data_IF_605813213850
#
_entry.id   IF_605813213850
#
_cell.length_a   1.000
_cell.length_b   1.000
_cell.length_c   1.000
_cell.angle_alpha   90.00
_cell.angle_beta   90.00
_cell.angle_gamma   90.00
#
_symmetry.space_group_name_H-M   'P 1'
#
loop_
_entity.id
_entity.type
_entity.pdbx_description
1 polymer ?
#
# COMPACT_ATOMS: atom_id res chain seq x y z
N UNK A 1 -10.49 -52.21 -70.22
CA UNK A 1 -10.72 -51.05 -70.21
C UNK A 1 -11.40 -50.69 -68.76
N UNK A 2 -10.14 -50.29 -67.77
CA UNK A 2 -10.93 -49.88 -66.59
C UNK A 2 -10.73 -48.22 -66.90
N UNK A 3 -12.35 -47.61 -66.35
CA UNK A 3 -11.64 -46.47 -66.01
C UNK A 3 -11.83 -46.06 -64.45
N UNK A 4 -10.90 -45.14 -64.06
CA UNK A 4 -10.33 -45.09 -62.65
C UNK A 4 -11.09 -43.65 -62.52
N UNK A 5 -11.92 -43.76 -61.64
CA UNK A 5 -12.74 -42.16 -61.22
C UNK A 5 -11.58 -41.49 -59.95
N UNK A 6 -10.76 -40.49 -59.99
CA UNK A 6 -10.34 -39.50 -59.15
C UNK A 6 -11.27 -39.04 -58.64
N UNK A 7 -11.81 -39.07 -57.25
CA UNK A 7 -12.62 -38.23 -56.47
C UNK A 7 -11.83 -37.28 -55.58
N UNK A 8 -11.63 -35.95 -55.75
CA UNK A 8 -10.76 -35.01 -55.19
C UNK A 8 -11.68 -34.74 -54.31
N UNK A 9 -11.29 -34.56 -53.09
CA UNK A 9 -11.61 -34.39 -51.92
C UNK A 9 -11.46 -32.79 -51.45
N UNK A 10 -12.20 -31.98 -51.44
CA UNK A 10 -11.85 -30.33 -51.26
C UNK A 10 -12.45 -30.16 -49.90
N UNK A 11 -10.96 -30.27 -49.00
CA UNK A 11 -11.09 -29.96 -47.65
C UNK A 11 -11.04 -28.35 -47.13
N UNK A 12 -12.35 -27.98 -46.88
CA UNK A 12 -12.84 -26.32 -46.61
C UNK A 12 -12.23 -26.54 -45.32
N UNK A 13 -11.27 -25.59 -45.00
CA UNK A 13 -10.67 -25.06 -43.82
C UNK A 13 -11.29 -24.00 -43.59
N UNK A 14 -12.48 -24.30 -42.14
CA UNK A 14 -12.77 -23.31 -41.82
C UNK A 14 -12.12 -22.58 -40.98
N UNK A 15 -11.20 -21.28 -41.26
CA UNK A 15 -10.57 -20.60 -40.54
C UNK A 15 -11.17 -19.88 -39.17
N UNK A 16 -11.92 -20.18 -38.53
CA UNK A 16 -12.38 -19.57 -37.19
C UNK A 16 -11.67 -18.28 -36.85
N UNK A 17 -11.61 -17.05 -37.90
CA UNK A 17 -11.27 -15.84 -37.25
C UNK A 17 -11.76 -15.61 -34.96
N UNK A 18 -11.23 -15.54 -34.19
CA UNK A 18 -11.30 -15.51 -33.29
C UNK A 18 -10.80 -14.30 -33.12
N UNK A 19 -11.77 -13.15 -33.35
CA UNK A 19 -11.37 -11.53 -32.89
C UNK A 19 -10.73 -11.47 -31.39
N UNK A 20 -8.88 -11.42 -31.49
CA UNK A 20 -8.68 -10.98 -30.22
C UNK A 20 -9.50 -10.30 -29.39
N UNK A 21 -9.75 -10.91 -28.09
CA UNK A 21 -10.33 -9.85 -27.07
C UNK A 21 -10.14 -8.42 -27.03
N UNK A 22 -11.04 -6.80 -27.32
CA UNK A 22 -10.63 -5.95 -27.50
C UNK A 22 -9.82 -5.68 -25.94
N UNK A 23 -8.74 -5.10 -26.30
CA UNK A 23 -8.10 -5.25 -24.94
C UNK A 23 -8.75 -3.96 -24.52
N UNK A 24 -9.38 -4.04 -22.88
CA UNK A 24 -10.53 -2.86 -22.21
C UNK A 24 -9.46 -2.02 -22.24
N UNK A 25 -9.49 -0.19 -22.45
CA UNK A 25 -8.61 0.60 -22.09
C UNK A 25 -9.07 1.40 -20.92
N UNK A 26 -9.12 0.73 -20.30
CA UNK A 26 -8.78 1.43 -18.39
C UNK A 26 -8.38 3.02 -18.49
N UNK A 27 -9.03 3.76 -17.63
CA UNK A 27 -9.04 5.16 -17.70
C UNK A 27 -9.42 5.29 -16.16
N UNK A 28 -8.36 5.97 -15.49
CA UNK A 28 -8.73 6.61 -14.21
C UNK A 28 -9.36 8.01 -14.06
N UNK A 29 -10.74 7.89 -13.27
CA UNK A 29 -11.47 9.77 -13.26
C UNK A 29 -11.12 9.73 -11.97
N UNK A 30 -10.61 10.93 -12.05
CA UNK A 30 -9.47 11.60 -10.60
C UNK A 30 -10.86 12.91 -10.11
N UNK A 31 -11.37 12.73 -8.85
CA UNK A 31 -11.80 13.96 -8.06
C UNK A 31 -11.38 14.52 -6.72
N UNK A 32 -10.80 15.35 -6.73
CA UNK A 32 -10.72 16.10 -5.44
C UNK A 32 -11.75 16.57 -4.43
N UNK A 33 -11.53 15.95 -3.30
CA UNK A 33 -12.39 16.35 -1.69
C UNK A 33 -12.04 17.93 -1.60
N UNK A 34 -13.15 18.58 -1.01
CA UNK A 34 -12.73 19.62 -0.20
C UNK A 34 -11.89 18.63 1.20
N UNK A 35 -11.12 20.29 1.57
CA UNK A 35 -10.40 19.96 3.01
C UNK A 35 -11.35 20.71 4.00
N UNK A 36 -12.06 21.51 3.29
CA UNK A 36 -13.23 22.19 4.60
C UNK A 36 -13.54 21.57 5.68
N UNK A 37 -13.13 21.54 7.18
CA UNK A 37 -13.41 20.74 8.57
C UNK A 37 -12.80 20.28 8.84
N UNK A 38 -11.25 19.73 8.18
CA UNK A 38 -10.38 19.90 8.47
C UNK A 38 -9.65 20.48 9.30
N UNK A 39 -9.25 20.32 10.82
CA UNK A 39 -9.17 21.51 11.79
C UNK A 39 -7.46 21.33 12.46
N UNK A 40 -6.99 22.27 12.94
CA UNK A 40 -5.49 22.74 13.54
C UNK A 40 -5.06 21.70 12.54
N UNK A 41 -3.72 20.95 13.15
CA UNK A 41 -2.93 20.13 12.44
C UNK A 41 -3.10 19.20 11.33
N UNK A 42 -4.51 18.74 11.39
CA UNK A 42 -4.99 18.10 10.40
C UNK A 42 -5.17 18.73 9.05
N UNK A 43 -5.44 19.80 9.24
CA UNK A 43 -5.34 21.04 8.16
C UNK A 43 -4.17 20.59 7.11
N UNK A 44 -2.86 20.39 7.52
CA UNK A 44 -1.46 20.01 6.53
C UNK A 44 -1.38 18.57 6.56
N UNK A 45 -2.67 17.41 6.46
CA UNK A 45 -2.20 16.46 6.08
C UNK A 45 -1.66 15.55 7.14
N UNK A 46 -2.10 14.20 6.70
CA UNK A 46 -1.21 13.38 7.20
C UNK A 46 -1.14 12.16 6.62
N UNK A 47 -0.03 11.17 7.36
CA UNK A 47 0.61 10.03 5.89
C UNK A 47 0.33 8.81 7.06
N UNK A 48 -0.59 7.73 6.77
CA UNK A 48 -0.25 6.22 7.21
C UNK A 48 -1.52 6.31 8.08
N UNK A 49 -2.44 7.19 7.86
CA UNK A 49 -3.76 6.83 8.24
C UNK A 49 -4.32 5.60 8.01
N UNK A 50 -5.91 5.06 8.41
CA UNK A 50 -6.60 4.51 8.87
C UNK A 50 -7.67 4.94 7.76
N UNK A 51 -8.38 4.29 6.70
CA UNK A 51 -9.78 4.57 5.93
C UNK A 51 -10.65 3.47 6.22
N UNK A 52 -11.74 4.03 5.67
CA UNK A 52 -12.88 2.77 5.38
C UNK A 52 -14.38 3.11 4.23
N UNK A 53 -14.75 2.45 3.58
CA UNK A 53 -15.59 2.93 3.30
C UNK A 53 -16.73 1.98 3.02
N UNK A 54 -17.67 2.63 3.37
CA UNK A 54 -19.03 1.51 4.03
C UNK A 54 -19.96 2.29 3.25
N UNK A 55 -20.78 1.57 2.61
CA UNK A 55 -21.35 1.92 1.41
C UNK A 55 -20.90 3.44 1.00
N UNK A 56 -21.70 4.20 1.28
CA UNK A 56 -20.96 5.55 0.12
C UNK A 56 -20.10 6.54 1.29
N UNK A 57 -20.16 6.09 2.61
CA UNK A 57 -19.66 6.78 3.60
C UNK A 57 -17.98 6.65 3.86
N UNK A 58 -16.85 7.83 3.53
CA UNK A 58 -15.72 7.68 3.63
C UNK A 58 -15.81 8.14 4.99
N UNK A 59 -14.86 7.11 6.14
CA UNK A 59 -13.98 7.46 7.65
C UNK A 59 -12.38 7.47 7.03
N UNK A 60 -11.90 8.38 8.00
CA UNK A 60 -10.69 8.54 7.95
C UNK A 60 -10.29 8.70 9.48
N UNK A 61 -9.13 8.17 9.90
CA UNK A 61 -8.99 8.16 11.14
C UNK A 61 -7.70 7.87 11.24
N UNK A 62 -7.11 8.54 12.47
CA UNK A 62 -5.25 9.02 12.67
C UNK A 62 -4.84 9.30 11.98
N UNK A 63 -3.46 8.34 12.05
CA UNK A 63 -2.45 9.40 10.91
C UNK A 63 -1.54 9.88 11.34
N UNK A 64 -0.31 10.31 10.84
CA UNK A 64 0.40 11.36 11.35
C UNK A 64 0.92 12.46 10.43
N UNK A 65 1.75 13.67 11.25
CA UNK A 65 2.36 14.23 10.64
C UNK A 65 3.73 14.82 11.57
N UNK A 66 4.41 16.04 11.13
CA UNK A 66 5.64 16.99 11.20
C UNK A 66 4.65 18.45 11.61
N UNK A 67 3.93 18.78 12.62
CA UNK A 67 3.00 20.35 12.58
C UNK A 67 3.96 21.00 12.36
N UNK A 68 4.86 21.22 13.41
CA UNK A 68 6.05 22.83 13.51
C UNK A 68 7.10 22.25 12.49
N UNK A 69 8.41 21.34 12.81
CA UNK A 69 9.10 21.40 12.31
C UNK A 69 9.31 20.08 11.95
N UNK A 70 10.62 19.85 10.79
CA UNK A 70 11.18 17.92 10.57
C UNK A 70 11.84 18.05 11.12
N UNK A 71 11.71 16.27 11.35
CA UNK A 71 12.78 15.65 12.74
C UNK A 71 14.04 16.43 12.43
N UNK A 72 14.96 16.51 11.40
CA UNK A 72 16.49 16.70 11.83
C UNK A 72 16.59 18.27 12.25
N UNK A 73 15.47 19.12 12.50
CA UNK A 73 15.37 20.42 13.21
C UNK A 73 15.32 20.13 14.78
N UNK A 74 14.80 18.91 14.80
CA UNK A 74 14.50 18.40 16.24
C UNK A 74 12.49 18.54 16.31
N UNK A 75 12.23 18.74 15.29
CA UNK A 75 10.85 18.50 15.23
C UNK A 75 10.25 17.01 15.72
N UNK A 76 8.50 17.29 16.45
CA UNK A 76 8.63 15.72 16.63
C UNK A 76 7.12 15.29 15.64
N UNK A 77 7.14 14.17 15.81
CA UNK A 77 5.93 13.61 14.48
C UNK A 77 5.01 13.24 15.55
N UNK A 78 3.54 14.10 15.60
CA UNK A 78 2.55 14.06 15.86
C UNK A 78 1.14 13.01 15.49
N UNK A 79 0.80 12.02 16.27
CA UNK A 79 -0.09 10.83 15.93
C UNK A 79 -1.39 11.29 15.99
N UNK A 80 -2.07 11.22 15.52
CA UNK A 80 -3.88 11.51 15.83
C UNK A 80 -4.70 10.40 16.61
N UNK A 81 -5.35 10.96 16.89
CA UNK A 81 -6.84 9.84 16.96
C UNK A 81 -8.47 10.23 16.78
N UNK A 82 -8.39 11.29 16.39
CA UNK A 82 -9.74 12.30 14.85
C UNK A 82 -10.07 10.30 13.94
N UNK A 83 -11.40 10.46 14.26
CA UNK A 83 -11.93 9.46 13.42
C UNK A 83 -13.13 10.57 13.03
N UNK A 84 -12.52 10.72 11.34
CA UNK A 84 -13.40 12.10 10.61
C UNK A 84 -14.50 11.04 9.49
N UNK A 85 -15.17 12.26 9.18
CA UNK A 85 -16.12 11.61 8.44
C UNK A 85 -16.55 12.50 7.23
N UNK A 86 -16.28 12.47 5.93
CA UNK A 86 -16.88 13.17 4.77
C UNK A 86 -18.37 13.57 4.49
N UNK A 87 -18.89 14.51 4.87
CA UNK A 87 -20.53 14.48 4.26
C UNK A 87 -20.45 14.99 3.09
N UNK A 88 -20.53 14.09 2.37
CA UNK A 88 -20.92 14.34 0.87
C UNK A 88 -21.69 15.56 0.22
N UNK A 89 -22.59 16.03 1.44
CA UNK A 89 -23.77 16.75 0.90
C UNK A 89 -23.50 18.07 1.11
N UNK A 90 -22.61 18.46 2.33
CA UNK A 90 -22.18 20.01 2.79
C UNK A 90 -20.59 19.51 2.26
N UNK A 91 -19.70 18.53 1.56
CA UNK A 91 -18.94 18.79 0.76
C UNK A 91 -17.58 19.09 1.93
N UNK A 92 -17.66 18.56 2.98
CA UNK A 92 -16.70 19.14 4.05
C UNK A 92 -16.85 17.74 5.25
N UNK A 93 -15.37 17.91 5.86
CA UNK A 93 -15.38 16.50 6.92
C UNK A 93 -15.96 16.79 8.40
N UNK A 94 -16.27 15.84 9.11
CA UNK A 94 -16.72 16.58 10.54
C UNK A 94 -16.03 15.40 11.07
N UNK A 95 -15.47 15.36 12.34
CA UNK A 95 -14.85 14.99 13.49
C UNK A 95 -16.42 14.06 14.27
N UNK A 96 -16.34 12.62 13.87
CA UNK A 96 -17.16 11.85 14.62
C UNK A 96 -16.91 10.70 15.37
N UNK A 97 -16.07 10.54 16.18
CA UNK A 97 -15.86 9.73 17.03
C UNK A 97 -14.01 10.02 17.23
N UNK A 98 -13.29 9.16 18.13
CA UNK A 98 -11.86 9.03 18.27
C UNK A 98 -11.03 7.58 18.20
N UNK A 99 -10.31 7.10 17.77
CA UNK A 99 -9.80 5.84 18.09
C UNK A 99 -9.32 5.92 19.91
N UNK A 100 -9.44 4.62 20.08
CA UNK A 100 -8.98 4.63 21.49
C UNK A 100 -7.24 4.60 22.20
N UNK A 101 -6.37 4.98 21.64
CA UNK A 101 -5.29 5.78 21.09
C UNK A 101 -4.99 6.66 19.71
N UNK A 102 -3.82 7.57 19.61
CA UNK A 102 -3.53 8.22 18.56
C UNK A 102 -2.34 7.25 18.05
N UNK A 103 -2.75 6.78 16.69
CA UNK A 103 -2.10 5.74 15.80
C UNK A 103 -1.68 6.25 14.48
N UNK A 104 -0.78 5.45 13.78
CA UNK A 104 -0.77 5.40 12.11
C UNK A 104 0.24 4.18 12.49
N UNK A 105 0.42 4.19 10.45
CA UNK A 105 1.16 2.68 10.13
C UNK A 105 0.51 1.35 10.06
N UNK A 106 -0.64 1.46 10.62
CA UNK A 106 -1.64 0.47 9.96
C UNK A 106 -1.94 0.10 8.83
N UNK A 107 -3.19 -1.27 8.67
CA UNK A 107 -4.05 -1.01 7.68
C UNK A 107 -5.37 -1.07 7.76
N UNK A 108 -5.77 -0.63 6.82
CA UNK A 108 -7.33 -0.72 6.57
C UNK A 108 -7.78 -1.49 5.15
N UNK A 109 -8.48 -2.80 5.53
CA UNK A 109 -8.93 -3.42 5.09
C UNK A 109 -10.74 -4.07 5.14
N UNK A 110 -10.95 -3.84 4.10
CA UNK A 110 -12.44 -4.63 3.81
C UNK A 110 -12.79 -6.08 4.21
N UNK A 111 -14.02 -5.49 4.75
CA UNK A 111 -14.70 -7.29 5.25
C UNK A 111 -16.40 -6.87 4.59
N UNK A 112 -16.86 -8.42 5.26
CA UNK A 112 -18.29 -8.60 4.96
C UNK A 112 -18.74 -7.40 6.08
N UNK A 113 -18.90 -7.26 6.78
CA UNK A 113 -19.40 -6.46 7.85
C UNK A 113 -18.83 -5.27 7.60
N UNK A 114 -17.94 -4.80 7.09
CA UNK A 114 -17.50 -3.24 7.22
C UNK A 114 -15.88 -3.07 6.86
N UNK A 115 -15.32 -2.71 7.82
CA UNK A 115 -13.89 -2.25 7.74
C UNK A 115 -12.87 -3.63 9.13
N UNK A 116 -11.18 -3.93 8.52
CA UNK A 116 -10.52 -3.89 10.05
C UNK A 116 -9.97 -3.11 9.85
N UNK A 117 -9.30 -1.91 10.85
CA UNK A 117 -8.20 -1.46 11.16
C UNK A 117 -7.23 -2.37 12.30
N UNK A 118 -6.39 -2.39 11.22
CA UNK A 118 -5.32 -3.39 12.50
C UNK A 118 -4.36 -2.89 12.55
N UNK A 119 -3.40 -2.72 13.27
CA UNK A 119 -2.35 -3.21 14.48
C UNK A 119 -1.47 -1.45 13.96
N UNK A 120 -0.28 -1.17 13.53
CA UNK A 120 0.05 0.39 13.51
C UNK A 120 0.92 0.69 15.13
N UNK A 121 0.90 1.66 15.19
CA UNK A 121 2.30 2.37 15.71
C UNK A 121 1.41 3.97 16.43
N UNK A 122 1.88 4.28 17.93
CA UNK A 122 1.39 5.43 18.41
C UNK A 122 3.10 5.81 18.55
N UNK A 123 3.03 7.16 19.42
CA UNK A 123 4.33 7.80 19.37
C UNK A 123 5.44 6.55 20.08
N UNK A 124 5.50 5.65 20.63
CA UNK A 124 6.14 4.79 21.50
C UNK A 124 6.03 3.44 21.33
N UNK A 125 5.58 2.77 21.00
CA UNK A 125 4.87 1.21 20.51
C UNK A 125 4.05 0.95 19.23
N UNK A 126 4.41 0.16 18.50
CA UNK A 126 3.81 -0.74 17.63
C UNK A 126 2.45 -1.29 18.40
N UNK A 127 1.79 -1.73 17.51
CA UNK A 127 0.12 -2.00 17.78
C UNK A 127 -0.13 -3.47 17.50
N UNK A 128 -0.45 -4.60 18.12
CA UNK A 128 -1.31 -5.81 18.02
C UNK A 128 -2.75 -5.26 17.74
N UNK A 129 -3.03 -4.12 18.38
CA UNK A 129 -4.99 -4.21 18.47
C UNK A 129 -5.25 -3.77 16.87
N UNK A 130 -6.63 -4.83 16.87
CA UNK A 130 -7.34 -5.14 15.21
C UNK A 130 -8.94 -3.72 16.07
N UNK A 131 -9.57 -3.43 15.14
CA UNK A 131 -10.53 -2.89 15.71
C UNK A 131 -11.47 -3.32 14.15
N UNK A 132 -13.00 -3.69 14.19
CA UNK A 132 -13.71 -4.01 13.44
C UNK A 132 -14.14 -2.23 13.66
N UNK A 133 -14.87 -1.71 12.20
CA UNK A 133 -14.97 -0.60 12.23
C UNK A 133 -16.63 -0.77 11.55
N UNK A 134 -18.01 -0.53 11.98
CA UNK A 134 -19.19 -0.09 11.22
C UNK A 134 -19.90 1.12 10.83
N UNK A 135 -20.26 1.48 10.44
CA UNK A 135 -21.21 3.10 9.92
C UNK A 135 -22.33 2.59 9.52
N UNK A 136 -23.39 3.77 10.09
CA UNK A 136 -24.44 4.07 9.41
C UNK A 136 -25.32 5.28 10.06
N UNK A 137 -25.31 6.00 8.94
CA UNK A 137 -26.56 7.15 9.56
C UNK A 137 -27.23 7.36 10.26
N UNK A 138 -27.96 5.87 10.62
CA UNK A 138 -28.51 5.99 11.94
C UNK A 138 -28.18 5.65 13.27
N UNK A 139 -27.04 4.69 13.07
CA UNK A 139 -26.25 4.21 14.58
C UNK A 139 -25.64 5.02 15.33
N UNK A 140 -25.02 5.70 13.49
CA UNK A 140 -23.08 6.16 13.94
C UNK A 140 -21.96 5.32 13.40
N UNK A 141 -20.79 5.97 14.14
CA UNK A 141 -19.67 5.00 14.19
C UNK A 141 -19.50 3.84 15.03
N UNK A 142 -19.47 2.92 14.84
CA UNK A 142 -18.88 1.62 16.15
C UNK A 142 -17.69 0.80 15.66
N UNK A 143 -16.80 1.29 16.91
CA UNK A 143 -15.65 0.95 16.68
C UNK A 143 -16.01 -0.19 17.88
N UNK A 144 -15.23 -1.72 17.66
CA UNK A 144 -15.42 -3.30 18.34
C UNK A 144 -14.26 -3.80 18.41
N UNK A 145 -13.53 -4.38 19.24
CA UNK A 145 -12.03 -4.78 19.51
C UNK A 145 -12.29 -6.38 18.40
N UNK A 146 -11.46 -6.49 17.87
CA UNK A 146 -11.47 -7.83 16.92
C UNK A 146 -10.37 -8.86 17.30
N UNK A 147 -10.29 -10.16 16.90
CA UNK A 147 -8.66 -10.71 17.77
C UNK A 147 -7.08 -9.49 17.24
N UNK A 148 -6.81 -9.52 18.51
CA UNK A 148 -5.34 -9.11 17.85
C UNK A 148 -4.19 -9.52 17.75
N UNK A 149 -3.74 -9.36 16.63
CA UNK A 149 -2.13 -9.74 15.81
C UNK A 149 -1.51 -11.13 16.58
N UNK A 150 -0.80 -11.85 16.25
CA UNK A 150 0.03 -12.42 17.38
C UNK A 150 1.15 -11.59 17.38
N UNK A 151 1.45 -10.61 17.35
CA UNK A 151 2.77 -9.97 17.66
C UNK A 151 2.04 -8.29 16.95
N UNK A 152 2.76 -7.34 17.80
CA UNK A 152 2.32 -5.94 17.41
C UNK A 152 3.81 -5.60 15.75
N UNK A 153 2.45 -5.10 14.99
CA UNK A 153 3.24 -5.01 13.48
C UNK A 153 2.96 -2.83 13.71
N UNK A 154 3.78 -2.69 12.79
CA UNK A 154 3.58 -1.48 12.44
C UNK A 154 3.84 -1.18 10.75
N UNK A 155 4.32 -0.34 10.26
CA UNK A 155 4.53 0.09 8.42
C UNK A 155 4.50 -1.23 7.70
N UNK A 156 3.56 -2.54 7.91
CA UNK A 156 3.27 -3.25 7.45
C UNK A 156 1.93 -3.30 6.06
N UNK A 157 1.97 -4.64 5.25
CA UNK A 157 0.41 -3.99 4.19
C UNK A 157 -0.65 -5.02 4.65
N UNK A 158 -1.83 -4.54 4.25
CA UNK A 158 -3.23 -5.54 4.34
C UNK A 158 -3.56 -5.78 3.21
N UNK A 159 -4.31 -7.05 2.92
CA UNK A 159 -5.33 -7.22 1.57
C UNK A 159 -6.16 -8.47 2.21
N UNK A 160 -7.47 -7.78 1.69
CA UNK A 160 -8.61 -8.64 1.75
C UNK A 160 -9.23 -9.44 0.96
N UNK A 161 -9.88 -10.18 0.59
CA UNK A 161 -10.89 -10.82 -0.74
C UNK A 161 -11.77 -11.52 0.19
N UNK A 162 -13.40 -11.38 0.49
CA UNK A 162 -14.32 -11.78 0.85
C UNK A 162 -13.72 -11.65 2.33
N UNK A 163 -13.90 -12.72 3.24
CA UNK A 163 -13.82 -13.04 4.46
C UNK A 163 -12.10 -13.10 4.91
N UNK A 164 -11.45 -13.63 4.24
CA UNK A 164 -10.15 -14.16 4.20
C UNK A 164 -9.25 -12.43 4.36
N UNK A 165 -8.71 -12.31 5.61
CA UNK A 165 -7.78 -11.00 6.00
C UNK A 165 -6.07 -11.46 5.74
N UNK A 166 -5.11 -10.75 5.36
CA UNK A 166 -4.09 -11.01 5.61
C UNK A 166 -3.40 -9.59 5.85
N UNK A 167 -2.01 -10.19 6.08
CA UNK A 167 -1.12 -8.66 6.49
C UNK A 167 0.53 -9.52 6.38
N UNK A 168 1.62 -8.90 6.20
CA UNK A 168 2.93 -9.10 5.56
C UNK A 168 3.94 -8.07 5.83
N UNK A 169 4.66 -8.66 6.24
CA UNK A 169 5.61 -7.81 6.39
C UNK A 169 5.89 -6.72 7.32
N UNK A 170 6.38 -5.29 7.08
CA UNK A 170 6.87 -4.23 8.43
C UNK A 170 8.17 -4.19 9.34
N UNK A 171 6.75 -3.66 10.52
CA UNK A 171 8.30 -3.96 11.63
C UNK A 171 7.60 -4.41 13.04
N UNK A 172 8.14 -6.13 13.00
CA UNK A 172 8.23 -6.61 14.31
C UNK A 172 9.00 -6.31 15.62
N UNK A 173 8.53 -4.94 16.77
CA UNK A 173 9.38 -4.99 17.69
C UNK A 173 10.74 -3.96 17.46
N UNK A 174 10.34 -3.55 16.49
CA UNK A 174 11.56 -2.12 15.51
C UNK A 174 12.15 -2.86 15.06
N UNK A 175 11.83 -4.10 14.37
CA UNK A 175 13.11 -4.89 13.16
C UNK A 175 12.06 -5.00 11.77
N UNK A 176 12.48 -5.36 10.93
CA UNK A 176 12.11 -5.81 9.75
C UNK A 176 11.43 -6.65 9.97
N UNK A 177 10.38 -7.10 9.09
CA UNK A 177 9.50 -8.60 9.42
C UNK A 177 9.29 -9.26 7.75
N UNK A 178 9.27 -10.60 7.57
CA UNK A 178 8.86 -11.43 6.74
C UNK A 178 7.67 -12.27 6.83
N UNK A 179 7.20 -12.20 7.86
CA UNK A 179 5.80 -12.97 8.77
C UNK A 179 4.71 -12.54 7.66
N UNK A 180 4.13 -13.17 7.29
CA UNK A 180 2.26 -13.39 7.04
C UNK A 180 1.46 -14.18 8.06
N UNK A 181 0.32 -13.04 8.70
CA UNK A 181 -0.58 -13.81 8.88
C UNK A 181 -1.73 -13.46 8.47
N UNK A 182 -3.00 -14.51 8.48
CA UNK A 182 -3.74 -14.97 8.10
C UNK A 182 -4.98 -15.40 9.16
N UNK A 183 -6.36 -14.50 8.69
CA UNK A 183 -7.50 -14.97 9.30
C UNK A 183 -8.76 -14.43 8.53
N UNK A 184 -9.65 -15.94 8.65
CA UNK A 184 -10.47 -16.29 8.11
C UNK A 184 -11.97 -15.44 8.47
N UNK A 185 -12.36 -14.30 9.01
CA UNK A 185 -13.34 -13.55 9.62
C UNK A 185 -14.62 -14.53 9.93
N UNK A 186 -15.50 -15.01 8.55
CA UNK A 186 -16.33 -15.80 9.05
C UNK A 186 -16.02 -16.66 9.96
N UNK A 187 -15.06 -17.67 9.89
CA UNK A 187 -14.94 -18.71 10.46
C UNK A 187 -13.52 -19.07 11.69
N UNK A 188 -12.53 -18.02 11.98
CA UNK A 188 -11.74 -17.87 12.55
C UNK A 188 -11.62 -17.09 13.64
N UNK A 189 -11.26 -18.02 15.28
CA UNK A 189 -11.46 -17.05 16.10
C UNK A 189 -10.14 -15.80 16.34
N UNK A 190 -8.72 -16.90 16.01
CA UNK A 190 -7.60 -15.89 16.10
C UNK A 190 -6.86 -15.90 14.46
N UNK A 191 -5.84 -15.12 14.30
CA UNK A 191 -4.56 -15.39 13.42
C UNK A 191 -3.81 -16.34 13.53
N UNK A 192 -3.86 -16.65 12.26
CA UNK A 192 -2.44 -18.28 11.99
C UNK A 192 -1.48 -17.15 11.11
N UNK A 193 -0.32 -17.84 11.69
CA UNK A 193 0.69 -17.94 10.47
C UNK A 193 1.11 -18.70 9.10
N UNK A 194 1.10 -17.94 8.09
CA UNK A 194 1.23 -18.52 7.00
C UNK A 194 2.98 -18.59 6.73
N UNK A 195 3.73 -19.45 5.80
CA UNK A 195 4.75 -19.65 5.77
C UNK A 195 5.60 -18.27 5.39
N UNK A 196 6.39 -17.45 5.81
CA UNK A 196 6.96 -16.33 5.60
C UNK A 196 7.42 -16.10 4.87
N UNK A 197 7.28 -14.78 3.94
CA UNK A 197 8.10 -14.88 2.37
C UNK A 197 9.27 -14.78 2.23
N UNK A 198 9.86 -15.36 1.00
CA UNK A 198 11.51 -15.28 0.74
C UNK A 198 11.94 -14.52 0.80
N UNK A 199 13.61 -14.25 0.62
CA UNK A 199 14.82 -13.07 0.69
C UNK A 199 14.37 -12.12 2.02
N UNK A 200 14.52 -10.75 1.54
CA UNK A 200 14.89 -10.21 2.68
C UNK A 200 13.69 -9.71 3.42
N UNK A 201 13.12 -9.61 4.50
CA UNK A 201 11.93 -8.69 5.28
C UNK A 201 11.86 -7.36 4.84
N UNK A 202 10.71 -6.84 4.57
CA UNK A 202 10.42 -5.71 4.18
C UNK A 202 9.35 -4.72 4.79
N UNK A 203 9.92 -3.43 5.16
CA UNK A 203 9.31 -2.29 5.43
C UNK A 203 8.54 -1.96 4.82
N UNK A 204 6.88 -1.18 4.74
CA UNK A 204 6.35 -0.68 3.73
C UNK A 204 5.89 -1.36 2.39
N UNK A 205 5.43 -2.51 2.72
CA UNK A 205 5.52 -3.30 0.83
C UNK A 205 4.26 -3.17 0.79
N UNK A 206 3.59 -3.72 -0.52
CA UNK A 206 2.32 -3.34 -0.85
C UNK A 206 1.80 -5.18 -0.57
N UNK A 207 0.86 -4.71 -0.32
CA UNK A 207 -0.01 -6.68 -0.59
C UNK A 207 -1.12 -6.47 -1.33
N UNK A 208 -1.42 -7.45 -2.15
CA UNK A 208 -2.61 -7.41 -2.96
C UNK A 208 -3.22 -8.90 -2.71
N UNK A 209 -4.21 -9.40 -2.64
CA UNK A 209 -4.87 -10.79 -2.42
C UNK A 209 -5.88 -10.76 -3.84
N UNK A 210 -6.17 -11.96 -4.33
CA UNK A 210 -7.21 -12.16 -5.46
C UNK A 210 -7.85 -13.78 -5.55
N UNK A 211 -8.88 -13.94 -5.59
CA UNK A 211 -9.09 -15.34 -5.89
C UNK A 211 -8.69 -15.71 -7.32
N UNK A 212 -8.70 -16.89 -7.40
CA UNK A 212 -7.94 -17.62 -8.66
C UNK A 212 -8.98 -18.99 -8.49
N UNK A 213 -9.80 -19.34 -9.50
CA UNK A 213 -10.50 -20.59 -9.78
C UNK A 213 -11.33 -21.23 -7.97
N UNK A 214 -9.92 -21.89 -7.83
CA UNK A 214 -10.20 -22.88 -6.31
C UNK A 214 -9.35 -22.17 -5.40
N UNK A 215 -8.64 -21.32 -5.67
CA UNK A 215 -7.06 -20.81 -4.58
C UNK A 215 -7.73 -19.33 -4.50
N UNK A 216 -6.69 -19.00 -3.52
CA UNK A 216 -6.57 -17.31 -3.22
C UNK A 216 -4.78 -17.06 -3.09
N UNK A 217 -4.77 -16.37 -4.05
CA UNK A 217 -2.81 -16.04 -4.68
C UNK A 217 -2.77 -14.65 -3.50
N UNK A 218 -2.15 -14.35 -2.88
CA UNK A 218 -1.48 -13.54 -2.60
C UNK A 218 -0.08 -12.63 -3.04
N UNK A 219 0.07 -11.58 -3.30
CA UNK A 219 1.07 -10.60 -4.21
C UNK A 219 1.87 -9.72 -3.08
N UNK A 220 3.09 -10.20 -2.71
CA UNK A 220 4.05 -9.08 -1.93
C UNK A 220 4.90 -8.33 -2.90
N UNK A 221 4.90 -7.09 -2.80
CA UNK A 221 5.57 -6.44 -4.02
C UNK A 221 5.87 -5.16 -3.35
N UNK A 222 7.15 -4.17 -3.85
CA UNK A 222 8.10 -3.32 -3.16
C UNK A 222 8.50 -3.75 -1.73
N UNK A 223 8.82 -2.71 -1.48
CA UNK A 223 9.15 -2.17 0.38
C UNK A 223 10.95 -2.14 0.16
N UNK A 224 11.17 -2.00 1.59
CA UNK A 224 12.54 -2.33 1.65
C UNK A 224 13.13 -3.09 2.80
N UNK A 225 14.48 -3.15 3.01
CA UNK A 225 15.05 -3.66 4.43
C UNK A 225 16.06 -2.51 4.75
N UNK A 226 15.67 -1.79 5.81
CA UNK A 226 16.80 -0.82 6.24
C UNK A 226 18.06 -1.06 6.58
N UNK A 227 18.69 -2.57 6.58
CA UNK A 227 19.74 -2.65 6.61
C UNK A 227 19.64 -3.13 8.00
N UNK A 228 21.08 -3.79 8.59
CA UNK A 228 21.49 -4.55 10.24
C UNK A 228 22.80 -4.49 10.58
N UNK A 229 22.78 -4.85 11.38
CA UNK A 229 24.36 -5.11 11.57
C UNK A 229 25.18 -6.13 10.72
N UNK A 230 24.70 -6.97 9.90
CA UNK A 230 25.24 -7.75 8.66
C UNK A 230 25.14 -7.57 7.64
N UNK A 231 24.06 -7.15 6.98
CA UNK A 231 23.38 -6.37 5.87
C UNK A 231 23.17 -5.09 5.58
N UNK A 232 23.25 -5.15 4.41
CA UNK A 232 23.33 -3.54 3.55
C UNK A 232 21.56 -2.95 3.47
N UNK A 233 21.28 -2.08 3.02
CA UNK A 233 20.00 -1.93 2.99
C UNK A 233 19.27 -2.68 1.58
N UNK A 234 18.18 -3.03 1.24
CA UNK A 234 17.82 -3.21 -0.05
C UNK A 234 16.55 -2.65 -0.14
N UNK A 235 16.14 -2.59 -1.47
CA UNK A 235 14.79 -2.92 -1.82
C UNK A 235 14.24 -3.96 -2.44
N UNK A 236 12.84 -4.14 -2.17
CA UNK A 236 11.86 -5.66 -2.73
C UNK A 236 11.29 -5.09 -3.79
N UNK A 237 12.14 -5.47 -4.62
CA UNK A 237 12.22 -5.38 -6.39
C UNK A 237 11.42 -6.69 -6.97
N UNK A 238 11.71 -7.81 -6.45
CA UNK A 238 10.76 -8.87 -6.56
C UNK A 238 9.39 -9.10 -6.04
N UNK A 239 8.36 -9.36 -7.60
CA UNK A 239 7.17 -9.80 -6.84
C UNK A 239 6.92 -11.13 -6.78
N UNK A 240 6.77 -11.56 -5.44
CA UNK A 240 6.19 -12.60 -4.86
C UNK A 240 4.91 -13.17 -4.70
N UNK A 241 4.34 -14.17 -5.20
CA UNK A 241 3.42 -15.29 -4.97
C UNK A 241 3.22 -16.22 -4.00
N UNK A 242 1.83 -15.85 -3.41
CA UNK A 242 1.74 -17.15 -2.65
C UNK A 242 0.46 -18.04 -2.64
N UNK A 243 0.33 -18.94 -2.99
CA UNK A 243 -0.87 -19.70 -2.99
C UNK A 243 -0.96 -20.28 -1.72
N UNK A 244 -2.76 -19.52 -1.17
CA UNK A 244 -3.20 -20.29 0.12
C UNK A 244 -3.19 -21.92 -0.01
N UNK A 245 -3.84 -22.55 -1.22
CA UNK A 245 -4.15 -23.81 -1.04
C UNK A 245 -2.92 -24.78 -0.96
N UNK A 246 -1.90 -24.60 -1.99
CA UNK A 246 -0.29 -25.28 -1.60
C UNK A 246 0.39 -24.34 -0.60
N UNK A 247 0.53 -23.36 -0.11
CA UNK A 247 1.30 -22.99 1.23
C UNK A 247 2.57 -22.72 1.15
N UNK A 248 2.40 -21.81 -0.58
CA UNK A 248 4.08 -22.16 -1.33
C UNK A 248 4.29 -20.82 -1.54
N UNK A 249 5.40 -20.27 -1.20
CA UNK A 249 5.67 -18.68 -2.22
C UNK A 249 6.18 -19.43 -3.57
N UNK A 250 6.01 -18.03 -4.52
CA UNK A 250 7.56 -17.68 -6.06
C UNK A 250 7.26 -16.80 -6.53
N UNK A 251 8.98 -16.71 -6.82
CA UNK A 251 8.66 -15.23 -7.64
C UNK A 251 8.13 -15.14 -8.80
N UNK A 252 7.26 -14.54 -9.43
CA UNK A 252 6.35 -14.40 -10.58
C UNK A 252 6.87 -12.90 -11.29
N UNK A 253 7.86 -11.90 -11.21
CA UNK A 253 8.25 -10.71 -12.06
C UNK A 253 9.08 -9.84 -10.71
N UNK A 254 9.75 -9.03 -11.79
CA UNK A 254 10.36 -7.80 -11.24
C UNK A 254 9.64 -6.77 -11.38
N UNK A 255 9.88 -5.55 -10.31
CA UNK A 255 9.32 -4.61 -10.63
C UNK A 255 10.43 -3.43 -11.65
N UNK A 256 9.85 -3.95 -12.93
CA UNK A 256 10.65 -3.39 -14.37
C UNK A 256 9.43 -2.74 -14.99
N UNK A 257 9.13 -0.89 -15.13
CA UNK A 257 8.66 -0.77 -16.20
C UNK A 257 8.74 -1.22 -17.61
N UNK A 258 7.58 -0.67 -18.81
CA UNK A 258 7.98 -1.12 -19.79
C UNK A 258 9.26 -0.77 -20.57
N UNK A 259 9.96 0.37 -19.75
CA UNK A 259 11.59 0.77 -20.45
C UNK A 259 12.20 0.01 -20.09
N UNK A 260 12.21 -0.95 -19.26
CA UNK A 260 12.93 -1.67 -18.24
C UNK A 260 13.53 -1.12 -17.50
N UNK A 261 13.16 0.06 -16.57
CA UNK A 261 13.73 0.72 -15.50
C UNK A 261 13.49 0.28 -14.43
N UNK A 262 13.61 -0.28 -13.51
CA UNK A 262 13.52 -0.80 -12.14
C UNK A 262 12.49 0.76 -10.77
N UNK A 263 11.86 0.41 -10.94
CA UNK A 263 10.76 1.28 -9.96
C UNK A 263 10.47 0.96 -8.43
N UNK A 264 10.03 1.40 -7.52
CA UNK A 264 9.87 1.16 -6.18
C UNK A 264 8.50 1.37 -5.98
N UNK A 265 7.61 0.35 -5.20
CA UNK A 265 6.37 0.61 -4.46
C UNK A 265 6.87 0.77 -3.23
N UNK A 266 7.45 0.79 -2.62
CA UNK A 266 7.85 1.37 -1.20
C UNK A 266 6.76 2.21 -0.62
N UNK A 267 6.07 2.32 0.27
CA UNK A 267 5.18 3.44 0.80
C UNK A 267 3.87 3.36 -0.31
N UNK A 268 3.63 2.71 -1.66
CA UNK A 268 3.05 2.79 -2.10
C UNK A 268 1.70 2.19 -1.52
N UNK A 269 0.14 2.49 -2.59
CA UNK A 269 -0.72 1.27 -1.61
C UNK A 269 -1.51 0.61 -3.23
N UNK A 270 -2.31 -0.43 -3.39
CA UNK A 270 -2.79 -1.39 -4.38
C UNK A 270 -4.14 -1.59 -4.28
N UNK A 271 -4.76 -1.62 -5.62
CA UNK A 271 -6.35 -1.93 -5.75
C UNK A 271 -5.86 -3.75 -6.44
N UNK A 272 -6.91 -4.21 -6.30
CA UNK A 272 -7.08 -5.61 -7.15
C UNK A 272 -8.46 -4.97 -8.01
N UNK A 273 -8.00 -5.54 -9.11
CA UNK A 273 -8.82 -5.24 -10.32
C UNK A 273 -9.58 -6.85 -11.24
N UNK A 274 -10.49 -6.92 -11.22
CA UNK A 274 -11.51 -8.66 -11.75
C UNK A 274 -10.48 -10.01 -11.57
N UNK A 275 -10.07 -9.62 -11.02
CA UNK A 275 -8.97 -10.71 -10.37
C UNK A 275 -8.08 -11.33 -10.84
N UNK A 276 -7.68 -10.25 -11.41
CA UNK A 276 -6.68 -10.61 -12.95
C UNK A 276 -5.75 -9.21 -12.18
N UNK A 277 -5.74 -8.30 -11.94
CA UNK A 277 -4.68 -6.92 -12.32
C UNK A 277 -4.61 -6.37 -10.81
N UNK A 278 -3.43 -5.97 -10.32
CA UNK A 278 -2.99 -4.90 -9.08
C UNK A 278 -2.94 -3.88 -10.03
N UNK A 279 -3.55 -3.04 -9.18
CA UNK A 279 -2.87 -1.22 -9.75
C UNK A 279 -2.37 -0.49 -8.53
N UNK A 280 -1.20 -0.18 -8.69
CA UNK A 280 -0.44 -0.05 -7.47
C UNK A 280 -0.19 2.09 -7.78
N UNK A 281 -0.52 3.01 -6.47
CA UNK A 281 -0.29 3.73 -6.91
C UNK A 281 1.05 4.58 -5.75
N UNK A 282 1.35 5.57 -6.26
CA UNK A 282 2.71 6.22 -5.83
C UNK A 282 3.76 5.32 -4.95
N UNK A 283 4.57 5.60 -4.05
CA UNK A 283 5.71 4.92 -3.67
C UNK A 283 6.54 6.26 -4.28
N UNK A 284 7.47 5.61 -3.31
CA UNK A 284 9.14 6.65 -3.49
C UNK A 284 10.00 6.17 -4.39
N UNK A 285 10.91 7.05 -5.17
CA UNK A 285 11.76 6.56 -6.47
C UNK A 285 12.31 5.67 -5.66
N UNK A 286 12.76 4.58 -6.71
CA UNK A 286 13.99 3.45 -6.64
C UNK A 286 15.37 4.17 -6.30
N UNK A 287 15.99 4.81 -6.94
CA UNK A 287 17.01 5.06 -7.06
C UNK A 287 17.41 6.50 -6.05
N UNK A 288 16.86 7.52 -5.64
CA UNK A 288 16.89 8.00 -4.69
C UNK A 288 16.81 7.67 -3.44
N UNK A 289 15.64 6.75 -3.17
CA UNK A 289 15.58 6.51 -2.08
C UNK A 289 16.60 5.61 -1.14
N UNK A 290 17.06 4.13 -2.57
CA UNK A 290 18.02 3.49 -1.64
C UNK A 290 19.43 3.99 -1.68
N UNK A 291 19.61 4.86 -2.36
CA UNK A 291 20.94 5.88 -2.38
C UNK A 291 21.23 6.47 -0.83
N UNK A 292 20.02 7.05 -0.61
CA UNK A 292 19.68 8.00 1.16
C UNK A 292 19.98 6.98 2.03
N UNK A 293 18.97 5.53 2.12
CA UNK A 293 19.44 4.74 2.98
C UNK A 293 20.52 4.27 2.99
N UNK A 294 21.09 3.99 1.99
CA UNK A 294 22.65 2.85 2.28
C UNK A 294 23.68 4.64 2.38
N UNK A 295 23.34 5.34 1.70
CA UNK A 295 24.44 6.64 2.50
C UNK A 295 24.65 6.72 4.25
N UNK A 296 23.14 6.66 4.60
CA UNK A 296 22.97 6.65 5.91
C UNK A 296 23.26 5.41 6.96
N UNK A 297 23.28 4.69 6.61
CA UNK A 297 23.53 3.03 6.89
C UNK A 297 25.23 3.34 6.84
N UNK A 298 25.74 3.54 6.21
CA UNK A 298 27.39 4.06 5.65
C UNK A 298 28.20 4.70 6.68
N UNK A 299 27.25 5.82 6.83
CA UNK A 299 27.96 6.74 7.82
C UNK A 299 27.40 6.56 9.10
N UNK A 300 26.22 5.65 9.45
CA UNK A 300 26.45 4.92 10.79
C UNK A 300 26.93 3.94 11.32
N UNK A 301 27.69 3.49 10.28
CA UNK A 301 28.79 2.79 10.80
C UNK A 301 30.34 3.27 10.35
N UNK A 302 30.54 4.08 10.11
CA UNK A 302 31.90 4.78 10.06
C UNK A 302 32.26 5.33 10.93
N UNK A 303 33.06 4.07 11.47
CA UNK A 303 34.24 3.67 12.34
C UNK A 303 35.80 5.06 12.12
N UNK A 304 35.77 5.68 11.51
CA UNK A 304 36.48 6.76 11.64
C UNK A 304 36.33 7.48 12.13
N UNK A 305 35.05 8.09 12.49
CA UNK A 305 34.10 9.51 12.48
C UNK A 305 33.75 9.10 14.44
N UNK A 306 34.34 10.69 14.78
CA UNK A 306 33.85 10.45 16.20
C UNK A 306 32.38 10.33 16.12
N UNK A 307 31.54 10.02 17.49
CA UNK A 307 30.18 10.49 17.30
C UNK A 307 29.81 11.42 17.39
N UNK A 308 30.45 12.80 17.53
CA UNK A 308 29.79 14.21 17.44
C UNK A 308 30.26 14.23 15.49
N UNK A 309 31.02 13.50 15.38
CA UNK A 309 31.24 13.84 13.50
C UNK A 309 30.20 13.11 13.00
N UNK A 310 29.65 12.13 13.59
CA UNK A 310 28.85 11.54 13.16
C UNK A 310 27.69 11.75 12.75
N UNK A 311 27.33 12.40 14.04
CA UNK A 311 25.92 13.30 14.11
C UNK A 311 25.53 14.31 13.74
N UNK A 312 27.16 15.43 13.14
CA UNK A 312 26.98 16.65 12.44
C UNK A 312 26.60 16.29 11.04
N UNK A 313 27.15 14.80 10.50
CA UNK A 313 27.40 14.77 9.20
C UNK A 313 26.03 14.42 8.73
N UNK A 314 25.40 13.02 9.86
CA UNK A 314 24.04 12.95 10.08
C UNK A 314 22.91 14.36 9.60
N UNK A 315 23.23 15.02 10.09
CA UNK A 315 22.36 16.42 10.12
C UNK A 315 22.57 17.01 8.79
N UNK A 316 23.69 17.35 8.59
CA UNK A 316 24.10 17.99 7.23
C UNK A 316 23.38 17.22 5.91
N UNK A 317 23.21 15.90 5.84
CA UNK A 317 22.83 15.14 5.17
C UNK A 317 21.50 15.35 5.05
N UNK A 318 20.78 15.18 6.11
CA UNK A 318 19.56 15.28 6.04
C UNK A 318 18.94 16.70 6.20
N UNK A 319 19.50 17.55 6.56
CA UNK A 319 19.31 19.11 6.37
C UNK A 319 19.07 18.83 5.08
N UNK A 320 20.13 18.43 3.93
CA UNK A 320 20.51 18.94 2.75
C UNK A 320 19.27 18.19 1.81
N UNK A 321 19.37 16.93 2.32
CA UNK A 321 18.03 15.95 1.79
C UNK A 321 16.65 16.45 2.12
N UNK A 322 16.04 16.62 3.22
CA UNK A 322 14.94 17.03 3.28
C UNK A 322 14.14 18.09 3.16
N UNK A 323 15.48 19.12 2.70
CA UNK A 323 14.52 20.67 2.28
C UNK A 323 14.79 21.05 0.44
N UNK A 324 15.01 19.74 -0.07
CA UNK A 324 14.58 19.82 -1.09
C UNK A 324 13.47 20.18 -1.57
N UNK A 325 13.00 20.52 -3.32
CA UNK A 325 11.74 21.19 -3.28
C UNK A 325 10.91 19.56 -4.18
N UNK A 326 9.55 19.12 -3.11
CA UNK A 326 8.69 17.92 -4.02
C UNK A 326 9.60 17.47 -5.03
N UNK A 327 9.40 18.21 -5.83
CA UNK A 327 9.60 17.64 -7.60
C UNK A 327 11.23 17.00 -7.25
N UNK A 328 12.47 16.93 -6.73
CA UNK A 328 13.12 16.35 -6.07
C UNK A 328 13.56 14.66 -6.14
N UNK A 329 12.34 14.34 -5.41
CA UNK A 329 11.97 12.89 -4.95
C UNK A 329 11.51 12.26 -5.57
N UNK A 330 10.83 12.86 -6.54
CA UNK A 330 10.28 11.65 -7.84
C UNK A 330 9.24 10.90 -7.58
N UNK A 331 8.96 11.03 -6.86
CA UNK A 331 7.74 9.92 -6.29
C UNK A 331 6.79 9.33 -7.42
N UNK A 332 6.22 8.12 -7.59
CA UNK A 332 5.69 7.61 -8.43
C UNK A 332 4.40 8.46 -9.04
N UNK A 333 4.08 9.29 -9.94
CA UNK A 333 3.23 9.75 -10.74
C UNK A 333 2.57 8.72 -11.56
N UNK A 334 2.94 7.63 -11.74
CA UNK A 334 1.98 6.66 -12.55
C UNK A 334 1.73 5.99 -12.00
N UNK A 335 0.29 5.42 -12.28
CA UNK A 335 -0.05 3.90 -11.92
C UNK A 335 0.36 3.23 -12.32
N UNK A 336 0.90 2.25 -11.76
CA UNK A 336 1.77 0.95 -12.65
C UNK A 336 0.72 -0.12 -12.26
N UNK A 337 0.32 -0.89 -13.39
CA UNK A 337 -0.18 -2.47 -13.38
C UNK A 337 0.46 -3.35 -13.56
N UNK A 338 0.31 -4.01 -12.85
CA UNK A 338 0.57 -5.50 -12.36
C UNK A 338 -0.38 -7.06 -13.55
N UNK A 339 -0.10 -7.17 -14.57
CA UNK A 339 -0.93 -8.61 -14.79
C UNK A 339 -0.93 -9.48 -14.28
N UNK A 340 -1.51 -10.48 -13.43
CA UNK A 340 -1.02 -11.64 -13.10
C UNK A 340 -1.22 -12.73 -13.54
N UNK A 341 -1.70 -12.85 -14.91
CA UNK A 341 -1.89 -13.84 -15.70
C UNK A 341 -0.66 -13.93 -17.15
N UNK A 342 -0.20 -12.47 -17.12
CA UNK A 342 1.32 -12.44 -18.25
C UNK A 342 2.19 -12.00 -17.74
N UNK A 343 2.15 -11.70 -15.62
CA UNK A 343 3.04 -11.31 -15.30
C UNK A 343 4.20 -9.67 -15.76
N UNK A 344 3.07 -9.36 -16.89
CA UNK A 344 3.97 -7.87 -17.01
C UNK A 344 3.39 -6.81 -16.63
N UNK A 345 4.41 -5.73 -16.17
CA UNK A 345 3.88 -4.41 -16.20
C UNK A 345 3.78 -3.33 -17.00
N UNK A 346 2.62 -3.00 -17.06
CA UNK A 346 2.34 -1.40 -17.58
C UNK A 346 2.06 -0.52 -17.03
N UNK A 347 1.80 0.93 -17.25
CA UNK A 347 1.26 1.85 -17.12
C UNK A 347 -0.21 2.02 -17.41
N UNK A 348 -0.97 2.32 -16.10
CA UNK A 348 -2.57 2.39 -16.45
C UNK A 348 -3.07 3.95 -16.85
N UNK A 349 -2.34 4.80 -15.77
CA UNK A 349 -2.76 6.07 -15.66
C UNK A 349 -1.50 6.79 -15.62
N UNK A 350 -1.14 8.23 -15.52
CA UNK A 350 -0.33 9.08 -14.68
C UNK A 350 -0.47 10.27 -14.57
N UNK A 351 -0.61 10.54 -13.53
CA UNK A 351 -1.41 11.96 -12.50
C UNK A 351 -0.18 12.41 -11.88
N UNK A 352 0.11 13.68 -10.91
CA UNK A 352 0.83 14.26 -10.03
C UNK A 352 0.29 14.02 -9.17
N UNK A 353 -1.21 13.80 -8.68
CA UNK A 353 -1.56 13.62 -7.45
C UNK A 353 -1.68 12.22 -6.98
N UNK A 354 -1.44 11.31 -8.07
CA UNK A 354 -0.49 9.88 -7.43
C UNK A 354 0.73 9.92 -6.68
N UNK A 355 2.00 10.94 -6.87
CA UNK A 355 3.29 11.08 -6.40
C UNK A 355 3.30 11.53 -4.80
N UNK A 356 2.95 9.87 -4.37
CA UNK A 356 2.94 10.52 -2.83
C UNK A 356 3.08 8.46 -2.30
N UNK A 357 3.75 8.82 -0.57
CA UNK A 357 3.94 7.57 -0.22
C UNK A 357 3.12 7.78 1.54
N UNK A 358 2.88 6.27 1.65
CA UNK A 358 1.69 6.44 3.05
C UNK A 358 0.73 6.81 2.66
N UNK A 359 -0.11 6.91 1.25
CA UNK A 359 -1.23 7.19 1.54
C UNK A 359 -2.19 6.18 1.90
N UNK A 360 -3.57 6.08 2.08
CA UNK A 360 -3.97 4.61 2.32
C UNK A 360 -5.40 4.80 1.07
N UNK A 361 -5.44 3.59 0.85
CA UNK A 361 -6.19 3.21 -0.63
C UNK A 361 -7.36 2.62 0.64
N UNK A 362 -8.86 3.02 0.09
CA UNK A 362 -10.15 2.23 0.01
C UNK A 362 -11.36 2.18 -0.62
N UNK A 363 -11.85 1.21 -0.51
CA UNK A 363 -12.88 0.78 -1.79
C UNK A 363 -12.96 0.14 -2.79
N UNK A 364 -13.55 0.15 -3.84
CA UNK A 364 -13.57 -0.87 -5.35
C UNK A 364 -13.28 -0.31 -6.74
N UNK A 365 -12.68 -0.97 -7.46
CA UNK A 365 -12.39 0.09 -8.71
C UNK A 365 -13.73 0.64 -9.62
N UNK A 366 -15.12 0.38 -8.91
CA UNK A 366 -16.03 1.12 -9.15
C UNK A 366 -16.39 2.67 -8.86
N UNK A 367 -15.65 2.65 -7.41
CA UNK A 367 -15.41 3.94 -6.45
C UNK A 367 -14.32 3.48 -5.33
N UNK A 368 -13.38 4.15 -5.20
CA UNK A 368 -12.14 3.90 -4.76
C UNK A 368 -11.50 4.93 -4.07
N UNK A 369 -10.72 5.78 -2.94
CA UNK A 369 -10.40 6.81 -2.51
C UNK A 369 -8.75 6.57 -1.99
N UNK A 370 -7.89 7.72 -2.54
CA UNK A 370 -6.74 7.71 -2.54
C UNK A 370 -6.18 8.89 -1.33
N UNK A 371 -6.37 8.57 -0.22
CA UNK A 371 -6.37 9.61 1.20
C UNK A 371 -4.74 9.77 1.56
N UNK A 372 -5.01 11.44 1.17
CA UNK A 372 -3.54 12.00 1.93
C UNK A 372 -2.20 11.51 1.34
N UNK A 373 -1.63 11.27 2.06
CA UNK A 373 0.26 10.97 2.10
C UNK A 373 1.10 11.84 2.03
N UNK A 374 2.09 11.30 2.13
CA UNK A 374 3.49 11.88 2.13
C UNK A 374 3.79 12.31 0.69
N UNK A 375 4.17 14.64 0.17
CA UNK A 375 4.58 14.22 -1.12
C UNK A 375 6.35 14.52 -0.86
N UNK A 376 6.81 14.26 0.10
CA UNK A 376 8.41 14.48 0.57
C UNK A 376 8.37 13.97 1.91
N UNK A 377 9.81 13.38 1.75
CA UNK A 377 9.99 13.26 3.50
C UNK A 377 9.50 14.36 4.44
N UNK A 378 8.65 14.18 5.25
CA UNK A 378 7.81 15.34 6.62
C UNK A 378 7.17 16.11 6.01
N UNK A 379 7.17 15.71 4.78
CA UNK A 379 5.72 16.89 4.52
C UNK A 379 4.62 16.24 4.01
N UNK A 380 3.50 16.43 4.19
CA UNK A 380 2.06 15.58 4.10
C UNK A 380 1.42 16.48 3.51
N UNK A 381 0.27 15.87 2.40
CA UNK A 381 -1.21 16.96 1.66
C UNK A 381 -2.53 16.18 2.26
N UNK A 382 -3.14 17.47 2.63
CA UNK A 382 -4.40 17.00 3.43
C UNK A 382 -5.52 16.71 1.99
N UNK A 383 -4.85 16.69 0.57
CA UNK A 383 -5.95 16.31 -0.16
C UNK A 383 -6.15 14.66 -0.17
N UNK A 384 -7.20 14.76 -0.47
CA UNK A 384 -8.16 13.05 -0.67
C UNK A 384 -8.63 13.49 -1.85
N UNK A 385 -8.57 11.75 -2.94
CA UNK A 385 -8.70 11.91 -4.08
C UNK A 385 -10.30 10.70 -4.35
N UNK A 386 -11.68 10.85 -4.78
CA UNK A 386 -12.07 10.08 -5.31
C UNK A 386 -11.65 9.60 -6.79
N UNK A 387 -11.83 8.47 -6.66
CA UNK A 387 -11.50 7.85 -8.02
C UNK A 387 -11.98 6.96 -8.89
N UNK A 388 -12.58 6.52 -9.93
CA UNK A 388 -13.23 5.28 -10.77
C UNK A 388 -12.63 5.11 -11.92
N UNK A 389 -12.02 3.48 -11.98
CA UNK A 389 -12.02 2.69 -13.13
C UNK A 389 -12.76 2.90 -14.33
N UNK A 390 -12.95 3.02 -15.53
CA UNK A 390 -13.56 2.51 -16.48
C UNK A 390 -13.61 1.72 -17.23
#
# INVERSE_FOLDING_TARGET
>A
MRKSILIILALLILTACTEAPKERTMKINITTLATQGLEGDLQKGVSAAYAALIGEDLLVAGGCNFPDKLGFEGGKKVFYEAILHFDKNQNQWQTIGKLPEAAAYGVSVAIPEGYLWIGGQTATNSLATCHKVQYSKEKGLTLTDFPALPEPLDNFAGASVGSKVFVAGGNASGKASNKVFYIDTATDKQWKQLPDFPGEARVQPVLAALEKENDTLLYVLGGFFGGDATKAPTMGEKVLAFSLKQQQWREVGVQENPNKEIFSLTGATALAIDNRYIACFGGVNHRLFINTITDLYHLGKDTTLTDEQRKQKNYDYMSHYMTQPIEYYQFNKECYLFDTHTQQWSVLDTQADFARAGATLVGTPAEFYLVQGELKPGVRSPKTYRLKIN
#
